data_IF_202755531574
#
_entry.id   IF_202755531574
#
_cell.length_a   1.000
_cell.length_b   1.000
_cell.length_c   1.000
_cell.angle_alpha   90.00
_cell.angle_beta   90.00
_cell.angle_gamma   90.00
#
_symmetry.space_group_name_H-M   'P 1'
#
loop_
_entity.id
_entity.type
_entity.pdbx_description
1 polymer ?
#
# COMPACT_ATOMS: atom_id res chain seq x y z
N UNK A 1 21.97 6.11 -9.85
CA UNK A 1 22.66 5.97 -8.95
C UNK A 1 21.78 4.68 -8.72
N UNK A 2 22.19 3.30 -8.73
CA UNK A 2 21.61 1.86 -8.78
C UNK A 2 21.26 1.62 -7.13
N UNK A 3 19.79 1.05 -7.46
CA UNK A 3 19.44 0.30 -5.99
C UNK A 3 20.34 -0.76 -6.09
N UNK A 4 20.41 -1.44 -5.35
CA UNK A 4 21.23 -3.10 -4.99
C UNK A 4 20.90 -3.39 -3.77
N UNK A 5 20.72 -4.64 -3.76
CA UNK A 5 20.25 -5.69 -2.29
C UNK A 5 21.84 -6.02 -1.78
N UNK A 6 22.04 -5.59 -0.53
CA UNK A 6 23.65 -6.04 -0.02
C UNK A 6 23.20 -7.05 1.03
N UNK A 7 23.26 -8.40 1.49
CA UNK A 7 22.82 -9.35 3.01
C UNK A 7 23.98 -8.84 3.84
N UNK A 8 23.09 -8.41 4.73
CA UNK A 8 24.14 -7.44 5.65
C UNK A 8 24.37 -8.68 7.07
N UNK A 9 23.88 -9.57 6.90
CA UNK A 9 24.72 -10.85 7.50
C UNK A 9 25.99 -11.42 6.89
N UNK A 10 26.00 -11.28 5.61
CA UNK A 10 27.51 -11.76 4.82
C UNK A 10 28.50 -10.54 4.10
N UNK A 11 27.56 -9.67 3.74
CA UNK A 11 28.28 -8.37 3.06
C UNK A 11 28.47 -8.76 1.68
N UNK A 12 27.54 -9.85 1.36
CA UNK A 12 27.26 -10.46 -0.03
C UNK A 12 26.63 -9.47 -0.85
N UNK A 13 27.21 -8.84 -2.15
CA UNK A 13 25.75 -8.37 -3.15
C UNK A 13 25.03 -8.94 -3.72
N UNK A 14 23.88 -8.83 -3.38
CA UNK A 14 22.80 -9.10 -4.73
C UNK A 14 22.85 -8.86 -5.63
N UNK A 15 21.23 -8.73 -6.40
CA UNK A 15 20.66 -8.07 -7.36
C UNK A 15 20.78 -6.41 -7.58
N UNK A 16 21.32 -5.96 -8.65
CA UNK A 16 21.17 -4.79 -8.25
C UNK A 16 20.06 -4.37 -10.09
N UNK A 17 19.34 -2.95 -9.82
CA UNK A 17 18.41 -2.31 -10.16
C UNK A 17 18.81 -1.26 -10.82
N UNK A 18 18.45 -1.04 -12.01
CA UNK A 18 18.34 0.30 -12.47
C UNK A 18 17.05 1.34 -11.75
N UNK A 19 17.42 2.53 -11.57
CA UNK A 19 16.68 3.34 -11.51
C UNK A 19 15.95 3.98 -12.70
N UNK A 20 14.85 4.12 -12.64
CA UNK A 20 14.19 4.97 -13.96
C UNK A 20 14.51 6.17 -14.07
N UNK A 21 14.61 6.15 -15.75
CA UNK A 21 14.70 7.82 -16.49
C UNK A 21 13.13 8.45 -16.34
N UNK A 22 13.57 9.70 -16.33
CA UNK A 22 12.63 10.31 -16.40
C UNK A 22 11.09 10.13 -17.97
N UNK A 23 11.51 9.09 -19.08
CA UNK A 23 10.50 8.93 -19.64
C UNK A 23 9.59 7.71 -19.35
N UNK A 24 10.32 7.11 -18.70
CA UNK A 24 10.02 5.88 -17.46
C UNK A 24 9.09 6.36 -16.62
N UNK A 25 9.54 7.39 -15.58
CA UNK A 25 8.69 8.24 -14.66
C UNK A 25 7.76 8.94 -15.28
N UNK A 26 7.67 9.55 -16.41
CA UNK A 26 6.50 10.04 -16.93
C UNK A 26 5.53 9.12 -17.32
N UNK A 27 5.69 7.97 -18.50
CA UNK A 27 4.79 6.97 -18.35
C UNK A 27 3.94 6.78 -17.36
N UNK A 28 4.93 6.23 -16.17
CA UNK A 28 3.84 5.68 -15.66
C UNK A 28 2.91 6.38 -14.61
N UNK A 29 3.40 7.73 -14.27
CA UNK A 29 2.80 8.97 -13.64
C UNK A 29 1.67 8.98 -14.81
N UNK A 30 1.31 9.40 -16.11
CA UNK A 30 0.46 8.83 -16.81
C UNK A 30 -0.20 7.77 -17.08
N UNK A 31 0.55 6.86 -16.81
CA UNK A 31 -0.76 5.81 -16.76
C UNK A 31 -1.46 5.61 -15.20
N UNK A 32 -0.96 6.18 -14.24
CA UNK A 32 -1.84 5.85 -13.11
C UNK A 32 -2.60 7.42 -13.46
N UNK A 33 -2.86 8.46 -13.66
CA UNK A 33 -3.56 9.26 -14.20
C UNK A 33 -4.86 9.16 -14.83
N UNK A 34 -4.53 8.13 -16.28
CA UNK A 34 -5.44 7.85 -17.02
C UNK A 34 -5.84 6.56 -16.19
N UNK A 35 -5.85 5.89 -15.47
CA UNK A 35 -6.53 4.57 -14.76
C UNK A 35 -7.36 5.31 -13.44
N UNK A 36 -6.92 6.22 -12.66
CA UNK A 36 -7.72 7.01 -11.54
C UNK A 36 -8.83 7.32 -11.53
N UNK A 37 -9.71 7.76 -12.93
CA UNK A 37 -11.02 7.52 -12.98
C UNK A 37 -12.06 6.43 -12.77
N UNK A 38 -11.15 5.32 -13.40
CA UNK A 38 -12.20 3.60 -13.00
C UNK A 38 -11.89 3.22 -11.41
N UNK A 39 -10.75 3.82 -11.25
CA UNK A 39 -10.17 3.00 -9.66
C UNK A 39 -11.21 3.76 -8.68
N UNK A 40 -11.11 4.88 -8.67
CA UNK A 40 -11.97 6.16 -8.32
C UNK A 40 -13.82 5.61 -7.88
N UNK A 41 -14.17 5.03 -8.84
CA UNK A 41 -15.50 4.91 -9.36
C UNK A 41 -15.74 3.61 -8.77
N UNK A 42 -14.83 2.73 -8.56
CA UNK A 42 -14.87 1.08 -7.94
C UNK A 42 -15.51 1.38 -6.91
N UNK A 43 -16.64 0.12 -6.82
CA UNK A 43 -17.56 0.47 -5.79
C UNK A 43 -16.77 0.01 -4.26
N UNK A 44 -17.25 0.68 -3.25
CA UNK A 44 -16.37 0.47 -1.47
C UNK A 44 -16.68 -0.90 -1.43
N UNK A 45 -17.28 -1.72 -1.56
CA UNK A 45 -17.76 -2.95 -1.26
C UNK A 45 -16.74 -4.30 -2.15
N UNK A 46 -16.02 -3.60 -3.18
CA UNK A 46 -15.15 -4.27 -4.41
C UNK A 46 -14.20 -4.11 -4.00
N UNK A 47 -13.70 -2.54 -3.65
CA UNK A 47 -12.24 -2.40 -3.19
C UNK A 47 -12.08 -2.81 -1.41
N UNK A 48 -13.34 -3.15 -0.98
CA UNK A 48 -13.10 -3.93 0.50
C UNK A 48 -12.71 -5.53 -0.43
N UNK A 49 -13.32 -5.86 -0.94
CA UNK A 49 -13.03 -7.71 -1.26
C UNK A 49 -11.80 -7.64 -1.77
N UNK A 50 -10.94 -6.77 -2.81
CA UNK A 50 -9.92 -6.96 -3.09
C UNK A 50 -8.79 -6.41 -2.41
N UNK A 51 -9.15 -6.25 -1.35
CA UNK A 51 -8.02 -5.87 0.02
C UNK A 51 -8.06 -6.80 0.65
N UNK A 52 -9.70 -7.61 1.03
CA UNK A 52 -8.90 -8.84 1.69
C UNK A 52 -8.31 -9.81 1.35
N UNK A 53 -8.53 -10.19 -0.09
CA UNK A 53 -7.44 -10.68 -0.93
C UNK A 53 -6.39 -10.50 -0.87
N UNK A 54 -5.91 -9.14 -0.66
CA UNK A 54 -4.56 -9.11 -0.76
C UNK A 54 -4.06 -9.37 0.70
N UNK A 55 -4.65 -9.44 1.95
CA UNK A 55 -4.23 -9.74 2.82
C UNK A 55 -3.84 -11.06 2.80
N UNK A 56 -5.09 -12.06 1.82
CA UNK A 56 -4.80 -13.53 1.87
C UNK A 56 -3.14 -14.01 1.20
N UNK A 57 -3.08 -12.98 0.25
CA UNK A 57 -1.82 -13.21 -0.58
C UNK A 57 -0.54 -12.89 0.27
N UNK A 58 -0.65 -12.33 0.92
CA UNK A 58 0.30 -12.00 2.16
C UNK A 58 0.60 -13.02 3.12
N UNK A 59 -0.69 -13.16 3.69
CA UNK A 59 -0.41 -14.68 3.99
C UNK A 59 -0.07 -15.78 3.63
N UNK A 60 -0.17 -16.05 2.13
CA UNK A 60 0.18 -17.62 1.18
C UNK A 60 1.96 -17.23 1.41
N UNK A 61 2.28 -16.07 0.42
CA UNK A 61 3.53 -15.85 0.81
C UNK A 61 4.36 -15.31 2.00
N UNK A 62 4.14 -15.79 3.20
CA UNK A 62 4.38 -15.40 4.21
C UNK A 62 6.10 -15.51 4.59
N UNK A 63 6.30 -16.34 4.31
CA UNK A 63 7.73 -16.93 4.36
C UNK A 63 8.92 -16.85 3.68
N UNK A 64 8.16 -16.40 2.11
CA UNK A 64 8.74 -16.23 0.46
C UNK A 64 8.93 -14.71 1.17
N UNK A 65 7.83 -13.63 1.14
CA UNK A 65 8.34 -12.03 1.61
C UNK A 65 8.88 -11.81 2.99
N UNK A 66 9.10 -12.88 4.12
CA UNK A 66 9.94 -12.53 5.50
C UNK A 66 11.51 -12.92 4.96
N UNK A 67 11.19 -14.22 4.03
CA UNK A 67 12.86 -14.49 3.37
C UNK A 67 14.07 -13.01 2.88
N UNK A 68 12.76 -12.48 2.31
CA UNK A 68 13.13 -11.26 1.54
C UNK A 68 13.41 -10.05 2.07
N UNK A 69 12.72 -9.36 2.99
CA UNK A 69 13.00 -9.49 4.41
C UNK A 69 14.56 -9.18 5.39
N UNK A 70 14.66 -10.63 5.85
CA UNK A 70 16.04 -10.63 6.18
C UNK A 70 16.85 -10.48 4.87
N UNK A 71 17.26 -11.09 4.02
CA UNK A 71 18.04 -10.86 3.53
C UNK A 71 18.60 -9.86 2.96
N UNK A 72 17.37 -8.98 2.51
CA UNK A 72 17.89 -7.72 1.68
C UNK A 72 18.24 -6.49 3.21
N UNK A 73 17.51 -6.73 4.16
CA UNK A 73 18.06 -5.71 5.31
C UNK A 73 17.97 -6.11 6.74
N UNK A 74 18.59 -7.48 6.75
CA UNK A 74 19.07 -8.43 7.99
C UNK A 74 17.90 -8.55 9.23
N UNK A 75 16.50 -7.91 9.23
CA UNK A 75 15.19 -8.16 10.48
C UNK A 75 15.31 -9.89 10.20
N UNK A 76 15.53 -10.15 11.78
CA UNK A 76 15.56 -11.47 12.47
C UNK A 76 13.82 -12.59 11.80
N UNK A 77 14.51 -13.40 11.03
CA UNK A 77 13.49 -14.02 10.12
C UNK A 77 11.66 -14.73 11.12
N UNK A 78 11.70 -14.10 12.75
CA UNK A 78 10.40 -14.23 13.15
C UNK A 78 9.88 -12.45 13.04
N UNK A 79 10.41 -12.06 13.38
CA UNK A 79 10.27 -10.32 13.33
C UNK A 79 9.99 -9.97 12.18
N UNK A 80 10.73 -10.64 10.72
CA UNK A 80 9.99 -10.48 9.41
C UNK A 80 8.56 -10.98 9.12
N UNK A 81 8.36 -12.49 9.03
CA UNK A 81 7.10 -12.94 9.32
C UNK A 81 6.11 -11.99 10.30
N UNK A 82 6.45 -11.62 11.28
CA UNK A 82 5.16 -10.85 11.66
C UNK A 82 5.09 -9.34 11.38
N UNK A 83 6.07 -8.76 10.75
CA UNK A 83 5.70 -7.62 9.50
C UNK A 83 4.86 -7.87 8.70
N UNK A 84 5.13 -9.33 8.14
CA UNK A 84 4.06 -9.65 6.70
C UNK A 84 2.60 -9.59 7.08
N UNK A 85 2.20 -10.37 8.81
CA UNK A 85 1.50 -10.75 9.32
C UNK A 85 0.62 -9.47 9.48
N UNK A 86 1.35 -8.54 9.78
CA UNK A 86 0.78 -6.84 10.56
C UNK A 86 0.36 -6.60 9.10
N UNK A 87 0.93 -6.34 8.08
CA UNK A 87 0.41 -5.85 6.90
C UNK A 87 -1.00 -6.71 6.54
N UNK A 88 -1.04 -7.96 6.65
CA UNK A 88 -2.49 -8.60 6.11
C UNK A 88 -3.57 -8.39 6.68
N UNK A 89 -3.03 -8.20 8.50
CA UNK A 89 -3.96 -7.57 9.26
C UNK A 89 -4.55 -5.89 9.00
N UNK A 90 -3.65 -5.36 8.57
CA UNK A 90 -3.85 -3.94 8.19
C UNK A 90 -4.66 -3.86 6.84
N UNK A 91 -4.93 -4.82 6.09
CA UNK A 91 -5.76 -5.02 4.64
C UNK A 91 -6.93 -5.23 5.40
N UNK A 92 -7.50 -6.17 6.47
CA UNK A 92 -8.53 -6.97 6.97
C UNK A 92 -9.41 -5.95 7.96
N UNK A 93 -8.40 -5.37 8.54
CA UNK A 93 -8.66 -3.79 8.98
C UNK A 93 -9.54 -2.87 8.30
N UNK A 94 -8.68 -1.95 7.21
CA UNK A 94 -9.69 -0.98 6.43
C UNK A 94 -10.29 -1.38 5.41
N UNK A 95 -10.20 -2.93 5.08
CA UNK A 95 -11.37 -3.67 4.45
C UNK A 95 -12.73 -3.37 5.10
N UNK A 96 -12.64 -4.12 6.87
CA UNK A 96 -14.22 -3.89 7.25
C UNK A 96 -14.39 -2.25 7.68
N UNK A 97 -13.58 -1.50 8.22
CA UNK A 97 -13.52 -0.06 8.29
C UNK A 97 -13.66 0.60 7.62
N UNK A 98 -13.12 0.73 6.54
CA UNK A 98 -13.36 2.32 5.37
C UNK A 98 -14.65 2.36 5.05
N UNK A 99 -15.45 1.94 4.77
CA UNK A 99 -16.93 1.88 4.54
C UNK A 99 -17.45 2.85 5.59
N UNK A 100 -17.08 2.98 6.82
CA UNK A 100 -17.75 3.90 7.76
C UNK A 100 -16.85 5.09 8.53
N UNK A 101 -15.54 4.70 7.82
CA UNK A 101 -14.52 6.01 7.81
C UNK A 101 -14.65 7.20 6.78
N UNK A 102 -15.25 6.72 6.04
CA UNK A 102 -15.44 7.28 4.46
C UNK A 102 -17.07 7.52 4.00
N UNK A 103 -18.11 7.55 5.45
CA UNK A 103 -19.22 7.75 5.06
C UNK A 103 -19.59 9.17 5.31
N UNK A 104 -21.05 9.80 4.10
CA UNK A 104 -20.96 10.81 4.28
C UNK A 104 -21.45 10.91 5.52
N UNK A 105 -20.67 12.49 6.45
CA UNK A 105 -21.10 12.97 8.31
C UNK A 105 -22.35 13.81 7.46
N UNK A 106 -23.33 13.91 7.95
CA UNK A 106 -24.76 14.61 8.08
C UNK A 106 -23.96 16.08 8.93
N UNK A 107 -24.58 17.02 8.36
CA UNK A 107 -24.64 18.68 9.14
C UNK A 107 -26.03 18.99 9.14
N UNK A 108 -26.16 19.25 10.67
CA UNK A 108 -27.34 20.34 10.82
C UNK A 108 -26.90 21.39 10.19
N UNK A 109 -28.67 21.85 9.53
CA UNK A 109 -28.00 22.82 8.94
C UNK A 109 -29.24 23.75 8.44
N UNK A 110 -30.09 24.80 7.78
CA UNK A 110 -31.53 25.42 7.55
C UNK A 110 -31.57 24.92 5.43
N UNK A 111 -30.67 24.41 4.94
CA UNK A 111 -29.96 23.89 3.89
C UNK A 111 -31.60 22.58 3.66
N UNK A 112 -31.65 21.85 2.72
CA UNK A 112 -32.69 20.05 2.79
C UNK A 112 -31.36 19.18 2.76
N UNK A 113 -30.31 19.34 2.65
CA UNK A 113 -29.50 18.05 3.11
C UNK A 113 -28.11 18.74 2.82
N UNK A 114 -27.18 18.61 4.12
CA UNK A 114 -25.43 19.09 4.32
C UNK A 114 -24.91 17.94 5.06
N UNK A 115 -23.84 17.63 4.26
CA UNK A 115 -22.59 16.82 4.68
C UNK A 115 -21.53 17.02 4.19
N UNK A 116 -20.76 16.33 4.52
CA UNK A 116 -19.25 16.31 4.73
C UNK A 116 -19.42 14.94 3.87
N UNK A 117 -18.49 15.02 2.63
CA UNK A 117 -18.09 13.79 2.04
C UNK A 117 -16.31 14.04 1.82
N UNK A 118 -15.74 12.09 1.79
CA UNK A 118 -14.61 12.20 1.60
C UNK A 118 -14.14 11.25 -0.01
N UNK A 119 -13.37 12.74 -0.91
CA UNK A 119 -13.08 12.17 -2.20
C UNK A 119 -11.71 11.96 -2.27
N UNK A 120 -11.27 11.10 -3.20
CA UNK A 120 -9.33 10.33 -3.66
C UNK A 120 -9.15 11.81 -4.08
N UNK A 121 -7.71 12.25 -3.93
CA UNK A 121 -7.36 12.85 -4.65
C UNK A 121 -6.75 12.70 -5.73
N UNK A 122 -6.49 11.38 -6.29
CA UNK A 122 -5.54 10.57 -7.12
C UNK A 122 -3.89 10.26 -6.83
N UNK A 123 -3.22 10.59 -7.56
CA UNK A 123 -1.53 10.19 -7.18
C UNK A 123 -1.07 10.68 -6.02
N UNK A 124 -0.54 9.85 -4.97
CA UNK A 124 0.01 10.26 -3.81
C UNK A 124 1.35 9.50 -3.67
N UNK A 125 2.43 10.30 -3.77
CA UNK A 125 4.09 10.18 -3.05
C UNK A 125 4.07 9.58 -1.99
N UNK A 126 4.53 8.38 -1.79
CA UNK A 126 5.03 8.03 -0.47
C UNK A 126 6.59 7.59 -0.47
N UNK A 127 7.49 7.93 -0.02
CA UNK A 127 8.84 7.90 0.67
C UNK A 127 8.97 7.32 1.22
N UNK A 128 9.50 6.15 1.70
CA UNK A 128 9.61 4.98 2.51
C UNK A 128 10.96 4.73 3.13
N UNK A 129 11.44 4.52 4.43
CA UNK A 129 12.19 3.68 4.88
C UNK A 129 12.37 2.42 4.51
N UNK A 130 14.00 1.76 5.11
CA UNK A 130 14.59 0.26 4.62
C UNK A 130 13.70 -0.65 6.19
N UNK A 131 13.63 0.20 7.17
CA UNK A 131 13.65 -0.68 8.53
C UNK A 131 11.95 -1.38 8.51
N UNK A 132 11.02 -1.27 8.24
CA UNK A 132 9.95 -1.91 7.75
C UNK A 132 9.48 -1.99 6.79
N UNK A 133 10.60 -2.32 5.75
CA UNK A 133 10.27 -2.56 4.02
C UNK A 133 8.84 -2.56 3.88
N UNK A 134 8.32 -3.03 4.13
CA UNK A 134 6.50 -3.95 3.54
C UNK A 134 5.72 -3.27 4.70
N UNK A 135 6.09 -3.29 6.02
CA UNK A 135 4.88 -2.41 7.19
C UNK A 135 4.96 -0.89 6.75
N UNK A 136 5.53 -0.34 6.35
CA UNK A 136 5.69 1.12 5.95
C UNK A 136 4.88 1.70 4.49
N UNK A 137 5.17 0.64 3.54
CA UNK A 137 4.33 0.67 2.03
C UNK A 137 3.17 0.43 2.73
N UNK A 138 3.03 -0.64 3.10
CA UNK A 138 1.27 -0.95 3.55
C UNK A 138 0.48 -0.47 4.79
N UNK A 139 0.93 0.26 5.19
CA UNK A 139 0.37 0.96 6.25
C UNK A 139 -0.38 2.31 5.61
N UNK A 140 0.49 2.90 4.51
CA UNK A 140 0.34 4.01 3.56
C UNK A 140 -0.83 3.64 2.56
N UNK A 141 -0.30 2.34 1.90
CA UNK A 141 -0.74 1.91 0.37
C UNK A 141 -2.78 1.57 0.98
N UNK A 142 -2.55 0.74 1.97
CA UNK A 142 -4.13 0.38 2.33
C UNK A 142 -4.86 1.32 2.54
N UNK A 143 -5.08 2.45 2.95
CA UNK A 143 -5.95 3.91 3.34
C UNK A 143 -6.12 4.28 2.27
N UNK A 144 -4.78 4.56 1.52
CA UNK A 144 -5.45 5.09 0.55
C UNK A 144 -5.45 5.40 -0.75
N UNK A 145 -5.68 3.25 -0.58
CA UNK A 145 -6.18 2.68 -2.12
C UNK A 145 -7.89 2.29 -1.54
N UNK A 146 -8.01 1.96 -0.52
CA UNK A 146 -9.44 2.06 0.10
C UNK A 146 -9.78 3.37 -0.28
N UNK A 147 -9.30 4.46 0.05
CA UNK A 147 -10.14 5.98 0.07
C UNK A 147 -10.42 6.12 -1.77
N UNK A 148 -9.62 4.87 -2.59
CA UNK A 148 -9.64 5.36 -3.70
C UNK A 148 -8.49 6.07 -4.83
N UNK A 149 -7.56 6.29 -3.99
CA UNK A 149 -6.18 7.26 -4.44
C UNK A 149 -5.55 6.23 -5.29
#
# INVERSE_FOLDING_TARGET
MAYQTINPATGEAGEQFASWDAEQLDAALAAVDAFHPAWSATAMAERSALMRQLGEVLRTRRDELAALITQEMGKLIGEARAEVEKCALGCDYYAEHAPVFLADELIASDAGKSFVAYQPLGAVLAVMPWNFPLWQVFRFAIPALMAGN
#
